data_IF_551511331173
#
_entry.id   IF_551511331173
#
_cell.length_a   1.000
_cell.length_b   1.000
_cell.length_c   1.000
_cell.angle_alpha   90.00
_cell.angle_beta   90.00
_cell.angle_gamma   90.00
#
_symmetry.space_group_name_H-M   'P 1'
#
loop_
_entity.id
_entity.type
_entity.pdbx_description
1 polymer ?
#
# COMPACT_ATOMS: atom_id res chain seq x y z
N UNK A 1 -0.37 -34.84 -87.64
CA UNK A 1 -1.66 -35.36 -87.00
C UNK A 1 -1.93 -35.05 -85.42
N UNK A 2 -2.55 -34.27 -84.86
CA UNK A 2 -3.30 -34.10 -83.85
C UNK A 2 -3.49 -35.34 -82.83
N UNK A 3 -3.64 -35.32 -81.76
CA UNK A 3 -4.06 -35.85 -80.68
C UNK A 3 -3.76 -35.09 -79.13
N UNK A 4 -4.66 -34.32 -78.77
CA UNK A 4 -4.28 -33.73 -77.24
C UNK A 4 -4.88 -34.54 -76.45
N UNK A 5 -4.68 -34.52 -75.28
CA UNK A 5 -5.22 -35.47 -73.90
C UNK A 5 -5.30 -34.49 -72.69
N UNK A 6 -6.29 -33.71 -72.82
CA UNK A 6 -6.59 -32.39 -71.40
C UNK A 6 -6.86 -33.62 -69.89
N UNK A 7 -6.35 -32.74 -69.28
CA UNK A 7 -6.99 -32.38 -67.41
C UNK A 7 -7.96 -33.76 -67.60
N UNK A 8 -7.80 -33.93 -66.27
CA UNK A 8 -9.10 -33.65 -65.09
C UNK A 8 -8.47 -34.29 -63.59
N UNK A 9 -8.73 -33.12 -62.74
CA UNK A 9 -8.81 -33.15 -61.07
C UNK A 9 -10.43 -34.15 -61.23
N UNK A 10 -10.88 -34.54 -59.79
CA UNK A 10 -11.95 -35.34 -59.42
C UNK A 10 -11.73 -36.54 -58.59
N UNK A 11 -11.68 -36.18 -57.30
CA UNK A 11 -12.54 -36.34 -56.00
C UNK A 11 -12.62 -37.82 -55.54
N UNK A 12 -12.48 -38.18 -54.20
CA UNK A 12 -13.40 -38.81 -53.07
C UNK A 12 -12.51 -40.65 -52.69
N UNK A 13 -12.02 -40.58 -51.50
CA UNK A 13 -13.29 -40.43 -50.26
C UNK A 13 -12.63 -41.55 -49.25
N UNK A 14 -12.63 -40.51 -47.89
CA UNK A 14 -12.42 -40.82 -46.42
C UNK A 14 -11.37 -42.53 -46.61
N UNK A 15 -10.61 -42.34 -45.26
CA UNK A 15 -11.17 -42.55 -43.84
C UNK A 15 -9.98 -41.50 -42.57
N UNK A 16 -10.71 -40.78 -42.27
CA UNK A 16 -10.31 -40.32 -40.22
C UNK A 16 -9.74 -41.39 -39.99
N UNK A 17 -8.46 -40.69 -39.17
CA UNK A 17 -8.46 -40.83 -37.64
C UNK A 17 -7.19 -38.99 -37.41
N UNK A 18 -8.54 -38.48 -36.78
CA UNK A 18 -8.16 -37.16 -35.95
C UNK A 18 -7.30 -38.04 -34.68
N UNK A 19 -5.82 -38.07 -34.70
CA UNK A 19 -5.41 -38.31 -33.12
C UNK A 19 -5.53 -36.95 -32.74
N UNK A 20 -6.05 -37.47 -30.99
CA UNK A 20 -5.62 -36.29 -30.18
C UNK A 20 -4.36 -36.28 -29.71
N UNK A 21 -3.93 -34.56 -30.14
CA UNK A 21 -2.34 -34.60 -29.68
C UNK A 21 -2.79 -34.22 -28.21
N UNK A 22 -1.51 -34.90 -27.58
CA UNK A 22 -1.50 -35.01 -25.75
C UNK A 22 -0.72 -33.93 -25.58
N UNK A 23 -1.67 -32.62 -25.60
CA UNK A 23 -1.13 -31.19 -25.14
C UNK A 23 -1.41 -31.00 -23.54
N UNK A 24 -1.03 -32.37 -22.62
CA UNK A 24 -1.47 -31.71 -21.25
C UNK A 24 -0.67 -31.58 -20.47
N UNK A 25 0.57 -31.06 -20.78
CA UNK A 25 2.20 -30.96 -19.77
C UNK A 25 2.46 -29.42 -19.52
N UNK A 26 1.90 -28.47 -20.64
CA UNK A 26 1.80 -26.86 -20.66
C UNK A 26 1.26 -26.46 -19.84
N UNK A 27 -0.16 -26.70 -20.23
CA UNK A 27 -1.38 -25.55 -19.58
C UNK A 27 -1.70 -25.54 -18.23
N UNK A 28 -1.17 -26.80 -17.29
CA UNK A 28 -1.32 -27.01 -15.65
C UNK A 28 -0.07 -25.97 -15.21
N UNK A 29 1.44 -25.70 -15.68
CA UNK A 29 2.59 -25.10 -15.94
C UNK A 29 1.62 -23.45 -15.46
N UNK A 30 1.15 -23.18 -17.42
CA UNK A 30 1.35 -22.15 -17.48
C UNK A 30 -0.11 -21.46 -16.04
N UNK A 31 -1.48 -22.38 -16.27
CA UNK A 31 -2.16 -22.04 -15.40
C UNK A 31 -1.51 -21.86 -13.71
N UNK A 32 -0.69 -22.33 -13.28
CA UNK A 32 0.40 -22.05 -11.65
C UNK A 32 0.43 -20.66 -12.00
N UNK A 33 1.65 -20.90 -13.49
CA UNK A 33 2.17 -19.02 -13.14
C UNK A 33 1.07 -18.10 -13.18
N UNK A 34 0.21 -18.12 -14.29
CA UNK A 34 -0.84 -17.28 -13.93
C UNK A 34 -1.27 -17.09 -12.87
N UNK A 35 -1.71 -17.99 -12.10
CA UNK A 35 -2.09 -17.53 -10.97
C UNK A 35 -1.11 -17.12 -9.46
N UNK A 36 0.21 -17.72 -9.97
CA UNK A 36 1.04 -16.98 -8.96
C UNK A 36 1.19 -15.46 -9.15
N UNK A 37 0.63 -15.14 -10.44
CA UNK A 37 0.76 -13.81 -11.29
C UNK A 37 -0.57 -12.77 -10.40
N UNK A 38 -1.21 -13.78 -10.48
CA UNK A 38 -2.79 -12.92 -10.37
C UNK A 38 -2.86 -12.60 -8.57
N UNK A 39 -2.22 -13.33 -7.88
CA UNK A 39 -2.11 -13.35 -6.38
C UNK A 39 -1.24 -11.91 -6.26
N UNK A 40 -0.25 -12.27 -6.91
CA UNK A 40 0.62 -11.08 -6.78
C UNK A 40 0.33 -9.48 -6.96
N UNK A 41 -0.49 -9.80 -7.84
CA UNK A 41 -1.29 -8.21 -8.75
C UNK A 41 -2.42 -7.53 -7.55
N UNK A 42 -2.77 -8.83 -7.37
CA UNK A 42 -3.89 -9.22 -5.76
C UNK A 42 -3.43 -7.98 -4.69
N UNK A 43 -1.88 -8.71 -4.51
CA UNK A 43 -2.05 -8.20 -3.17
C UNK A 43 -0.95 -6.71 -3.17
N UNK A 44 -0.37 -6.65 -4.69
CA UNK A 44 0.30 -5.44 -4.87
C UNK A 44 -1.30 -4.40 -4.99
N UNK A 45 -2.14 -4.75 -5.09
CA UNK A 45 -3.67 -3.56 -5.69
C UNK A 45 -3.93 -3.36 -3.85
N UNK A 46 -3.86 -4.23 -3.22
CA UNK A 46 -4.23 -4.13 -1.69
C UNK A 46 -3.47 -3.46 -0.61
N UNK A 47 -2.49 -3.62 -1.30
CA UNK A 47 -1.22 -2.74 -0.27
C UNK A 47 -1.46 -1.18 -0.76
N UNK A 48 -1.81 -0.63 -2.01
CA UNK A 48 -2.20 0.70 -2.46
C UNK A 48 -2.82 0.76 -2.26
N UNK A 49 -4.08 0.15 -2.09
CA UNK A 49 -5.67 0.57 -1.55
C UNK A 49 -5.47 1.32 -0.16
N UNK A 50 -5.21 0.40 0.70
CA UNK A 50 -4.60 0.31 1.74
C UNK A 50 -3.61 2.35 1.75
N UNK A 51 -2.67 2.27 1.32
CA UNK A 51 -1.88 3.44 1.10
C UNK A 51 -2.77 4.64 0.72
N UNK A 52 -3.41 4.44 -0.25
CA UNK A 52 -4.06 5.76 -0.43
C UNK A 52 -5.20 6.08 0.50
N UNK A 53 -6.07 4.78 0.75
CA UNK A 53 -6.79 5.50 1.89
C UNK A 53 -6.48 6.11 3.49
N UNK A 54 -4.89 5.92 3.79
CA UNK A 54 -4.34 6.34 4.87
C UNK A 54 -4.05 7.58 4.26
N UNK A 55 -3.98 7.96 3.16
CA UNK A 55 -3.37 9.32 2.77
C UNK A 55 -4.83 10.39 2.92
N UNK A 56 -5.88 9.21 1.96
CA UNK A 56 -6.63 10.62 1.84
C UNK A 56 -7.03 10.91 3.22
N UNK A 57 -7.41 9.81 4.76
CA UNK A 57 -7.73 10.62 5.84
C UNK A 57 -6.81 10.93 6.50
N UNK A 58 -5.00 11.06 6.35
CA UNK A 58 -4.48 12.29 6.65
C UNK A 58 -4.54 13.50 5.87
N UNK A 59 -4.72 13.48 4.70
CA UNK A 59 -5.52 14.86 3.96
C UNK A 59 -6.13 15.74 4.51
N UNK A 60 -7.58 14.79 5.15
CA UNK A 60 -8.21 15.25 5.64
C UNK A 60 -8.53 16.12 7.42
N UNK A 61 -7.30 15.35 7.52
CA UNK A 61 -7.10 15.68 9.29
C UNK A 61 -6.00 17.14 8.90
N UNK A 62 -5.21 16.68 7.87
CA UNK A 62 -4.53 18.24 7.89
C UNK A 62 -5.10 19.60 7.31
N UNK A 63 -6.48 18.98 6.38
CA UNK A 63 -7.28 19.81 6.50
C UNK A 63 -7.71 21.03 7.46
N UNK A 64 -8.02 20.15 8.29
CA UNK A 64 -9.12 20.50 9.21
C UNK A 64 -7.68 21.10 10.71
N UNK A 65 -6.34 20.66 10.32
CA UNK A 65 -5.71 21.22 11.52
C UNK A 65 -5.76 23.18 10.97
N UNK A 66 -5.62 24.07 12.00
CA UNK A 66 -5.41 25.21 12.02
C UNK A 66 -4.01 26.14 11.96
N UNK A 67 -3.19 25.22 12.14
CA UNK A 67 -1.47 26.07 12.14
C UNK A 67 -1.05 25.47 11.40
N UNK A 68 -0.42 25.69 10.58
CA UNK A 68 0.91 25.01 9.28
C UNK A 68 2.30 24.40 10.38
N UNK A 69 2.35 24.40 11.34
CA UNK A 69 3.18 23.88 12.18
C UNK A 69 2.66 22.37 12.48
N UNK A 70 1.35 22.35 12.90
CA UNK A 70 1.22 21.43 13.17
C UNK A 70 0.88 19.83 12.46
N UNK A 71 0.28 20.98 11.21
CA UNK A 71 -0.18 20.18 9.56
C UNK A 71 1.22 19.35 9.26
N UNK A 72 2.55 19.83 9.43
CA UNK A 72 3.64 19.73 9.34
C UNK A 72 4.13 18.59 10.11
N UNK A 73 3.62 18.42 11.39
CA UNK A 73 3.82 17.42 12.50
C UNK A 73 3.21 16.31 12.34
N UNK A 74 1.61 16.12 11.56
CA UNK A 74 0.70 15.01 10.99
C UNK A 74 1.49 14.47 10.63
N UNK A 75 1.50 14.92 9.55
CA UNK A 75 2.39 14.86 8.11
C UNK A 75 3.65 13.72 8.52
N UNK A 76 4.30 14.05 9.12
CA UNK A 76 5.45 13.63 9.84
C UNK A 76 5.13 12.02 10.25
N UNK A 77 4.33 12.31 11.44
CA UNK A 77 3.75 10.81 12.06
C UNK A 77 3.00 9.98 11.28
N UNK A 78 2.34 10.34 10.35
CA UNK A 78 2.22 9.66 9.55
C UNK A 78 3.24 8.72 8.44
N UNK A 79 4.03 9.61 8.14
CA UNK A 79 5.33 8.60 7.46
C UNK A 79 5.84 8.12 8.46
N UNK A 80 6.05 8.45 9.99
CA UNK A 80 6.49 7.50 10.88
C UNK A 80 5.74 5.81 10.83
N UNK A 81 4.70 6.32 11.42
CA UNK A 81 3.60 4.91 10.91
C UNK A 81 4.13 4.51 9.81
N UNK A 82 3.58 4.81 8.54
CA UNK A 82 3.94 3.79 7.72
C UNK A 82 5.48 3.36 7.46
N UNK A 83 6.65 3.93 8.02
CA UNK A 83 8.33 2.84 8.09
C UNK A 83 7.36 2.00 9.11
N UNK A 84 7.24 2.28 10.38
CA UNK A 84 7.01 1.26 11.32
C UNK A 84 6.37 0.12 11.16
N UNK A 85 4.53 0.44 9.60
CA UNK A 85 4.16 -1.06 9.30
C UNK A 85 5.19 -1.62 8.29
N UNK A 86 5.86 -0.92 7.82
CA UNK A 86 6.85 -1.47 7.02
C UNK A 86 7.92 -2.36 7.45
N UNK A 87 8.34 -1.87 8.79
CA UNK A 87 9.08 -2.93 9.86
C UNK A 87 8.85 -4.13 9.96
N UNK A 88 7.11 -4.22 10.32
CA UNK A 88 6.70 -5.27 10.95
C UNK A 88 6.08 -6.21 9.77
N UNK A 89 5.86 -5.45 8.69
CA UNK A 89 5.27 -6.41 7.70
C UNK A 89 6.84 -7.26 6.98
N UNK A 90 7.80 -6.50 7.04
CA UNK A 90 9.19 -7.10 6.97
C UNK A 90 9.53 -8.04 7.70
N UNK A 91 9.52 -7.80 8.81
CA UNK A 91 9.63 -8.75 10.25
C UNK A 91 8.82 -10.08 10.25
N UNK A 92 8.06 -10.07 9.69
CA UNK A 92 6.47 -10.95 9.93
C UNK A 92 6.86 -12.13 8.64
N UNK A 93 7.71 -11.38 7.85
CA UNK A 93 7.70 -12.43 6.39
C UNK A 93 9.11 -13.69 7.21
N UNK A 94 8.07 -14.70 6.50
CA UNK A 94 9.17 -16.30 6.68
C UNK A 94 9.97 -16.13 6.51
N UNK A 95 11.32 -15.19 5.76
CA UNK A 95 12.37 -14.86 5.50
C UNK A 95 12.28 -13.34 5.64
N UNK A 96 13.16 -13.01 6.64
CA UNK A 96 12.76 -11.42 7.16
C UNK A 96 14.08 -10.99 6.50
N UNK A 97 14.04 -9.70 6.14
CA UNK A 97 15.03 -8.96 5.26
C UNK A 97 15.82 -8.05 6.07
N UNK A 98 16.93 -8.70 6.80
CA UNK A 98 17.24 -7.82 7.93
C UNK A 98 18.23 -6.94 7.83
N UNK A 99 18.89 -6.17 6.74
CA UNK A 99 19.17 -5.19 6.11
C UNK A 99 18.11 -4.33 5.56
N UNK A 100 16.93 -4.73 5.17
CA UNK A 100 16.14 -3.41 4.82
C UNK A 100 15.24 -3.59 6.24
N UNK A 101 15.30 -4.05 7.35
CA UNK A 101 14.23 -3.33 8.22
C UNK A 101 15.50 -2.57 8.99
N UNK A 102 16.74 -2.77 9.03
CA UNK A 102 18.16 -2.18 9.58
C UNK A 102 17.78 -0.49 9.15
N UNK A 103 17.68 -0.55 7.44
CA UNK A 103 17.55 0.87 6.75
C UNK A 103 16.31 1.41 7.08
N UNK A 104 15.06 0.79 7.22
CA UNK A 104 13.62 0.96 7.75
C UNK A 104 13.84 1.84 9.02
N UNK A 105 14.39 1.09 10.05
CA UNK A 105 15.01 1.30 11.53
C UNK A 105 15.36 2.85 11.32
N UNK A 106 16.75 3.11 10.65
CA UNK A 106 17.45 4.25 10.54
C UNK A 106 16.40 5.58 10.47
N UNK A 107 15.87 5.28 9.26
CA UNK A 107 15.07 6.51 8.40
C UNK A 107 14.06 6.80 9.52
N UNK A 108 13.37 6.11 10.34
CA UNK A 108 12.27 5.92 11.26
C UNK A 108 13.14 7.45 12.53
N UNK A 109 14.50 6.48 12.71
CA UNK A 109 15.49 7.59 14.30
C UNK A 109 15.82 8.90 13.43
N UNK A 110 15.88 9.05 12.10
CA UNK A 110 16.22 10.48 11.28
C UNK A 110 14.85 11.43 11.92
N UNK A 111 13.72 10.61 10.87
CA UNK A 111 12.59 11.55 11.48
C UNK A 111 12.07 11.96 13.22
N UNK A 112 12.33 10.84 13.81
CA UNK A 112 12.49 11.63 15.20
C UNK A 112 13.17 12.67 15.41
N UNK A 113 14.59 12.74 15.20
CA UNK A 113 15.51 13.39 15.55
C UNK A 113 15.05 15.05 14.48
N UNK A 114 14.66 14.45 13.93
CA UNK A 114 14.09 15.61 12.73
C UNK A 114 12.81 16.74 13.78
N UNK A 115 11.76 15.83 14.27
CA UNK A 115 10.77 16.39 15.05
C UNK A 115 11.29 17.06 16.17
N UNK A 116 12.03 15.93 16.76
CA UNK A 116 12.77 16.88 18.20
C UNK A 116 13.48 17.88 18.09
N UNK A 117 14.11 18.23 16.97
CA UNK A 117 14.76 19.36 16.32
C UNK A 117 13.37 20.82 16.22
N UNK A 118 12.67 20.34 16.08
CA UNK A 118 11.19 20.98 15.25
C UNK A 118 10.66 21.51 16.81
N UNK A 119 10.40 20.51 17.50
CA UNK A 119 9.90 20.73 19.09
C UNK A 119 10.80 21.77 19.80
N UNK A 120 12.00 21.24 19.47
CA UNK A 120 12.79 22.33 20.39
C UNK A 120 13.27 23.87 19.71
N UNK A 121 12.53 23.90 18.83
CA UNK A 121 12.78 25.20 17.85
C UNK A 121 11.60 25.83 18.14
N UNK A 122 10.44 25.26 18.40
CA UNK A 122 9.07 25.91 18.92
C UNK A 122 8.68 26.18 20.41
N UNK A 123 10.08 25.49 21.12
CA UNK A 123 9.44 26.17 22.19
C UNK A 123 10.72 26.77 22.93
N UNK A 124 11.22 27.49 22.17
CA UNK A 124 12.10 28.79 21.98
C UNK A 124 11.04 29.81 22.07
N UNK A 125 10.00 30.00 21.78
CA UNK A 125 8.75 30.77 21.65
C UNK A 125 7.97 30.43 23.08
N UNK A 126 8.30 32.02 24.03
CA UNK A 126 7.43 32.06 24.97
C UNK A 126 6.27 31.19 25.39
N UNK A 127 5.27 31.19 24.17
CA UNK A 127 3.88 31.38 24.51
C UNK A 127 2.95 29.65 23.53
N UNK A 128 4.37 28.70 23.32
CA UNK A 128 3.46 27.87 22.81
C UNK A 128 2.97 26.84 23.21
N UNK A 129 4.03 26.41 24.23
CA UNK A 129 3.21 24.62 24.95
C UNK A 129 2.89 24.85 26.36
N UNK A 130 2.67 26.46 26.56
CA UNK A 130 2.07 26.78 28.06
C UNK A 130 0.69 26.42 27.69
N UNK A 131 -0.12 26.23 26.62
CA UNK A 131 -1.53 26.35 26.64
C UNK A 131 -1.85 24.66 26.84
N UNK A 132 -0.82 23.68 26.44
CA UNK A 132 -1.06 22.50 26.30
C UNK A 132 -0.43 22.14 27.23
N UNK A 133 0.17 22.44 28.08
CA UNK A 133 0.41 21.61 29.48
C UNK A 133 -0.88 21.85 30.79
N UNK A 134 -1.34 23.23 30.49
CA UNK A 134 -2.56 23.47 31.06
C UNK A 134 -4.07 22.55 30.66
N UNK A 135 -4.12 22.30 29.40
CA UNK A 135 -5.02 21.92 28.66
C UNK A 135 -4.94 19.73 29.71
N UNK A 136 -3.59 19.10 29.42
CA UNK A 136 -3.05 18.18 30.03
C UNK A 136 -2.97 18.17 31.20
N UNK A 137 -3.26 19.07 32.13
CA UNK A 137 -3.31 19.69 34.07
C UNK A 137 -4.83 19.42 34.21
N UNK A 138 -5.92 19.91 33.27
CA UNK A 138 -6.71 19.89 33.43
C UNK A 138 -7.39 18.59 33.25
N UNK A 139 -8.21 17.84 35.23
CA UNK A 139 -8.62 16.98 35.41
C UNK A 139 -10.37 16.68 34.50
N UNK A 140 -10.47 17.81 34.29
CA UNK A 140 -11.69 17.13 33.27
C UNK A 140 -11.80 17.39 31.43
N UNK A 141 -10.16 16.94 31.30
CA UNK A 141 -9.81 16.41 30.08
C UNK A 141 -10.05 14.85 30.38
N UNK A 142 -10.37 14.03 31.43
CA UNK A 142 -10.64 12.91 31.06
C UNK A 142 -12.03 12.64 31.14
N UNK A 143 -12.29 12.57 29.57
CA UNK A 143 -12.93 11.53 28.16
C UNK A 143 -14.80 11.39 28.83
N UNK A 144 -15.34 11.87 29.52
CA UNK A 144 -16.45 12.24 30.31
C UNK A 144 -17.71 12.95 29.61
N UNK A 145 -17.08 14.28 29.26
CA UNK A 145 -18.36 15.06 28.90
C UNK A 145 -18.11 15.81 26.95
N UNK A 146 -17.27 14.94 26.52
CA UNK A 146 -17.30 16.13 25.23
C UNK A 146 -18.09 15.01 23.72
N UNK A 147 -18.57 13.98 24.30
CA UNK A 147 -19.30 13.00 23.63
C UNK A 147 -20.61 13.22 23.42
N UNK A 148 -20.98 14.65 24.15
CA UNK A 148 -22.41 14.68 23.84
C UNK A 148 -22.93 16.69 23.57
N UNK A 149 -21.98 17.08 22.80
CA UNK A 149 -22.33 18.37 22.16
C UNK A 149 -22.18 17.99 20.85
N UNK A 150 -21.99 17.17 20.27
CA UNK A 150 -22.06 16.88 18.66
C UNK A 150 -23.27 16.51 18.13
N UNK A 151 -24.80 16.16 18.95
CA UNK A 151 -25.67 15.90 18.29
C UNK A 151 -27.03 17.02 18.02
N UNK A 152 -26.81 18.70 18.59
CA UNK A 152 -27.56 19.25 18.32
C UNK A 152 -26.72 20.74 18.09
N UNK A 153 -26.54 21.50 16.55
CA UNK A 153 -26.22 22.08 16.23
C UNK A 153 -26.55 21.75 15.04
#
# INVERSE_FOLDING_TARGET
MSSEQEQTEGSSRSTDTTQPVHGGGNSASVDQVFSMFKDYLEKKLEVKTKQIEQKSKIDKEVVQLKYKGNQMQYELNAELDSIIESIETESERGEPNLPLIKKYSQEARELIRKRQKLIKIAGKSKDGWQVVAEYESDELASDSEDEKRLKKG
#
